data_IF_482610872060
#
_entry.id   IF_482610872060
#
_cell.length_a   1.000
_cell.length_b   1.000
_cell.length_c   1.000
_cell.angle_alpha   90.00
_cell.angle_beta   90.00
_cell.angle_gamma   90.00
#
_symmetry.space_group_name_H-M   'P 1'
#
loop_
_entity.id
_entity.type
_entity.pdbx_description
1 polymer ?
#
# COMPACT_ATOMS: atom_id res chain seq x y z
N UNK A 1 16.53 15.92 -12.07
CA UNK A 1 16.33 14.90 -11.54
C UNK A 1 15.51 14.63 -11.58
N UNK A 2 14.47 13.81 -11.68
CA UNK A 2 12.93 13.46 -11.33
C UNK A 2 13.32 12.03 -10.37
N UNK A 3 12.85 12.55 -9.24
CA UNK A 3 12.68 11.75 -7.73
C UNK A 3 11.51 10.87 -8.23
N UNK A 4 11.19 9.48 -8.16
CA UNK A 4 9.84 8.59 -8.09
C UNK A 4 9.93 7.66 -6.77
N UNK A 5 9.30 7.61 -5.97
CA UNK A 5 9.06 7.14 -4.85
C UNK A 5 7.52 5.72 -4.87
N UNK A 6 7.94 4.67 -4.81
CA UNK A 6 6.67 3.58 -4.91
C UNK A 6 6.89 2.80 -3.32
N UNK A 7 5.75 2.75 -3.11
CA UNK A 7 5.77 2.51 -1.45
C UNK A 7 4.13 1.47 -1.67
N UNK A 8 4.50 0.16 -0.91
CA UNK A 8 4.00 -0.72 -1.03
C UNK A 8 3.06 -0.62 0.22
N UNK A 9 1.95 -1.21 0.48
CA UNK A 9 1.20 -1.25 1.96
C UNK A 9 0.33 -2.57 1.55
N UNK A 10 -0.45 -3.43 2.19
CA UNK A 10 -0.88 -4.30 3.04
C UNK A 10 -2.10 -3.53 3.17
N UNK A 11 -2.37 -2.31 4.09
CA UNK A 11 -3.15 -1.89 4.77
C UNK A 11 -3.97 -1.05 3.57
N UNK A 12 -5.50 -0.64 3.70
CA UNK A 12 -5.84 0.36 2.49
C UNK A 12 -5.46 1.70 2.99
N UNK A 13 -5.44 2.86 2.37
CA UNK A 13 -4.91 3.76 2.30
C UNK A 13 -6.21 4.67 3.65
N UNK A 14 -7.33 4.40 3.22
CA UNK A 14 -8.31 4.43 4.21
C UNK A 14 -8.60 4.17 5.99
N UNK A 15 -7.28 3.32 5.92
CA UNK A 15 -7.30 2.94 7.56
C UNK A 15 -5.65 3.40 8.10
N UNK A 16 -5.13 4.11 7.03
CA UNK A 16 -3.92 4.63 7.86
C UNK A 16 -3.89 5.58 8.63
N UNK A 17 -4.95 6.36 8.89
CA UNK A 17 -5.16 7.40 10.11
C UNK A 17 -5.53 6.29 11.45
N UNK A 18 -6.05 5.29 11.15
CA UNK A 18 -6.19 4.60 12.29
C UNK A 18 -5.15 3.85 12.54
N UNK A 19 -3.89 3.49 12.05
CA UNK A 19 -3.01 2.31 12.15
C UNK A 19 -1.81 3.23 11.98
N UNK A 20 -1.68 5.08 11.83
CA UNK A 20 -0.25 5.44 12.30
C UNK A 20 -0.15 5.93 13.34
N UNK A 21 -1.16 6.04 14.02
CA UNK A 21 -1.65 6.43 15.99
C UNK A 21 -1.17 7.85 16.28
N UNK A 22 -0.88 8.65 15.06
CA UNK A 22 -0.82 10.22 15.08
C UNK A 22 -0.90 10.84 13.93
N UNK A 23 -2.46 11.19 14.19
CA UNK A 23 -3.12 12.32 13.31
C UNK A 23 -2.61 13.21 12.33
N UNK A 24 -1.54 13.96 13.14
CA UNK A 24 -0.73 14.88 12.27
C UNK A 24 0.00 14.24 11.60
N UNK A 25 0.58 12.77 12.10
CA UNK A 25 1.74 12.48 10.90
C UNK A 25 0.83 11.78 9.88
N UNK A 26 -0.42 10.90 10.33
CA UNK A 26 -1.37 10.73 9.19
C UNK A 26 -1.67 11.80 8.12
N UNK A 27 -2.19 12.77 8.26
CA UNK A 27 -2.37 13.97 7.47
C UNK A 27 -1.12 14.27 6.98
N UNK A 28 -0.12 14.70 7.34
CA UNK A 28 1.05 14.68 6.20
C UNK A 28 1.71 13.87 5.63
N UNK A 29 1.03 12.66 5.73
CA UNK A 29 1.68 11.41 4.97
C UNK A 29 0.85 11.32 3.54
N UNK A 30 -0.49 11.50 4.07
CA UNK A 30 -1.65 11.31 3.09
C UNK A 30 -1.46 12.67 2.17
N UNK A 31 -1.27 13.58 2.55
CA UNK A 31 -0.97 15.11 2.28
C UNK A 31 0.13 14.92 0.92
N UNK A 32 1.60 14.48 1.54
CA UNK A 32 2.91 14.10 0.83
C UNK A 32 2.64 13.62 0.04
N UNK A 33 2.25 11.94 0.20
CA UNK A 33 2.47 10.95 -0.72
C UNK A 33 1.77 10.67 -1.62
N UNK A 34 0.09 9.90 -0.84
CA UNK A 34 -0.95 9.54 -1.19
C UNK A 34 -1.85 11.13 -2.36
N UNK A 35 -1.54 12.09 -1.71
CA UNK A 35 -1.91 13.12 -2.72
C UNK A 35 -1.74 12.95 -4.31
N UNK A 36 -0.85 12.97 -4.38
CA UNK A 36 0.43 12.45 -6.13
C UNK A 36 0.50 11.29 -6.12
N UNK A 37 -0.25 9.97 -5.91
CA UNK A 37 0.20 9.04 -6.02
C UNK A 37 -0.52 8.11 -6.72
N UNK A 38 0.08 7.53 -8.05
CA UNK A 38 -0.92 6.85 -8.29
C UNK A 38 -0.59 5.17 -7.72
N UNK A 39 -1.93 4.88 -7.68
CA UNK A 39 -2.68 3.99 -6.77
C UNK A 39 -3.17 2.71 -7.58
N UNK A 40 -2.11 1.64 -6.93
CA UNK A 40 -2.62 0.38 -7.76
C UNK A 40 -3.01 -0.81 -6.38
N UNK A 41 -4.15 -0.59 -6.64
CA UNK A 41 -5.36 -1.61 -5.59
C UNK A 41 -4.25 -3.41 -5.99
N UNK A 42 -3.69 -4.28 -5.26
CA UNK A 42 -3.18 -5.56 -5.40
C UNK A 42 -4.41 -6.19 -5.06
N UNK A 43 -5.28 -7.79 -6.22
CA UNK A 43 -6.03 -8.32 -5.58
C UNK A 43 -5.52 -9.83 -6.08
N UNK A 44 -5.70 -10.81 -5.40
CA UNK A 44 -5.50 -12.33 -5.68
C UNK A 44 -4.52 -12.93 -4.43
N UNK A 45 -4.30 -14.43 -4.65
CA UNK A 45 -3.90 -15.01 -3.73
C UNK A 45 -2.38 -14.67 -3.20
N UNK A 46 -1.65 -14.88 -2.17
CA UNK A 46 -0.34 -15.09 -1.87
C UNK A 46 0.47 -15.46 -3.07
N UNK A 47 1.61 -14.84 -3.62
CA UNK A 47 2.63 -15.63 -4.55
C UNK A 47 3.32 -16.27 -3.79
N UNK A 48 3.51 -16.09 -2.27
CA UNK A 48 4.50 -17.10 -1.47
C UNK A 48 4.13 -18.35 -1.33
N UNK A 49 2.89 -19.07 -1.16
CA UNK A 49 2.19 -20.32 -1.58
C UNK A 49 3.13 -20.56 -2.95
N UNK A 50 3.93 -21.25 -3.00
CA UNK A 50 4.53 -21.51 -4.24
C UNK A 50 3.25 -22.59 -4.91
N UNK A 51 3.50 -22.75 -6.23
CA UNK A 51 2.33 -22.94 -6.83
C UNK A 51 1.93 -24.52 -6.39
N UNK A 52 0.98 -24.68 -5.27
CA UNK A 52 0.55 -25.90 -4.87
C UNK A 52 -0.16 -26.75 -6.29
N UNK A 53 0.62 -27.37 -7.10
CA UNK A 53 0.78 -28.47 -8.06
C UNK A 53 -0.48 -29.11 -7.73
N UNK A 54 -1.46 -28.52 -8.60
CA UNK A 54 -2.83 -28.35 -8.57
C UNK A 54 -2.17 -29.59 -10.08
N UNK A 55 -1.76 -30.58 -10.03
CA UNK A 55 -2.28 -32.03 -10.78
C UNK A 55 -3.58 -32.48 -10.41
N UNK A 56 -4.58 -32.41 -10.99
CA UNK A 56 -5.57 -33.15 -11.40
C UNK A 56 -6.65 -33.08 -12.34
#
# INVERSE_FOLDING_TARGET
>A
MHHAWSITSQIPVGKWHDHLGDPTIADAVLDRIVHNAHRITLKGPSRRKGKETTET
#
